data_IF_281010441945
#
_entry.id   IF_281010441945
#
_cell.length_a   1.000
_cell.length_b   1.000
_cell.length_c   1.000
_cell.angle_alpha   90.00
_cell.angle_beta   90.00
_cell.angle_gamma   90.00
#
_symmetry.space_group_name_H-M   'P 1'
#
loop_
_entity.id
_entity.type
_entity.pdbx_description
1 polymer ?
#
# COMPACT_ATOMS: atom_id res chain seq x y z
N UNK A 1 -17.09 19.28 -20.25
CA UNK A 1 -15.86 20.20 -21.01
C UNK A 1 -14.54 19.36 -20.45
N UNK A 2 -14.06 18.69 -20.81
CA UNK A 2 -12.61 17.57 -20.72
C UNK A 2 -11.37 18.71 -20.86
N UNK A 3 -10.81 18.61 -19.05
CA UNK A 3 -10.06 19.87 -18.71
C UNK A 3 -8.75 18.67 -18.65
N UNK A 4 -7.89 18.86 -19.34
CA UNK A 4 -6.24 18.49 -19.87
C UNK A 4 -6.08 18.53 -18.54
N UNK A 5 -4.76 17.69 -17.78
CA UNK A 5 -4.50 17.39 -16.85
C UNK A 5 -3.10 18.47 -17.23
N UNK A 6 -3.18 19.76 -16.09
CA UNK A 6 -1.77 20.27 -16.42
C UNK A 6 -0.33 19.67 -16.41
N UNK A 7 0.63 20.44 -16.83
CA UNK A 7 1.93 19.44 -17.32
C UNK A 7 2.53 19.02 -15.73
N UNK A 8 3.16 17.88 -16.36
CA UNK A 8 3.70 17.12 -14.90
C UNK A 8 4.69 18.05 -14.23
N UNK A 9 5.64 18.90 -14.81
CA UNK A 9 6.36 19.68 -14.26
C UNK A 9 5.53 20.79 -13.27
N UNK A 10 4.32 21.44 -13.75
CA UNK A 10 3.73 22.81 -12.72
C UNK A 10 2.88 21.16 -11.73
N UNK A 11 1.94 20.47 -11.91
CA UNK A 11 1.74 19.54 -10.98
C UNK A 11 2.99 19.28 -10.03
N UNK A 12 4.71 19.21 -10.34
CA UNK A 12 5.39 18.78 -9.60
C UNK A 12 5.55 20.34 -8.64
N UNK A 13 5.37 22.15 -8.95
CA UNK A 13 5.71 22.46 -8.28
C UNK A 13 4.31 22.89 -7.08
N UNK A 14 2.94 22.70 -7.98
CA UNK A 14 2.11 22.43 -6.61
C UNK A 14 2.36 22.04 -6.06
N UNK A 15 2.64 20.19 -6.08
CA UNK A 15 2.77 19.59 -4.54
C UNK A 15 4.31 20.16 -4.03
N UNK A 16 5.49 20.68 -4.09
CA UNK A 16 6.19 21.07 -3.73
C UNK A 16 5.78 22.49 -2.75
N UNK A 17 4.40 23.63 -3.15
CA UNK A 17 4.20 24.49 -2.88
C UNK A 17 2.96 24.30 -2.17
N UNK A 18 1.92 22.96 -1.76
CA UNK A 18 1.32 22.22 -0.93
C UNK A 18 2.42 21.99 0.39
N UNK A 19 3.59 21.24 0.47
CA UNK A 19 4.56 20.74 1.50
C UNK A 19 5.18 22.07 2.47
N UNK A 20 5.28 23.05 1.21
CA UNK A 20 5.85 24.22 2.20
C UNK A 20 5.02 25.17 2.78
N UNK A 21 3.34 25.19 2.47
CA UNK A 21 2.50 25.74 3.06
C UNK A 21 2.29 25.10 4.14
N UNK A 22 2.51 23.83 4.21
CA UNK A 22 2.03 22.97 5.65
C UNK A 22 3.74 23.23 6.22
N UNK A 23 4.43 23.43 5.87
CA UNK A 23 5.58 24.01 6.64
C UNK A 23 5.87 24.20 7.62
N UNK A 24 6.44 23.74 9.40
CA UNK A 24 6.24 24.49 10.47
C UNK A 24 7.39 25.70 10.49
N UNK A 25 8.11 25.34 9.88
CA UNK A 25 8.76 26.97 9.29
C UNK A 25 8.45 27.89 8.24
N UNK A 26 7.24 27.63 8.06
CA UNK A 26 6.53 28.91 6.87
C UNK A 26 6.61 29.92 7.36
N UNK A 27 6.98 31.20 6.69
CA UNK A 27 7.44 32.54 6.68
C UNK A 27 6.91 33.29 5.58
N UNK A 28 6.50 34.54 5.71
CA UNK A 28 5.60 35.89 4.97
C UNK A 28 6.21 35.63 3.36
N UNK A 29 7.69 35.37 3.48
CA UNK A 29 8.35 35.35 2.04
C UNK A 29 7.48 33.93 1.24
N UNK A 30 7.20 32.98 1.91
CA UNK A 30 7.12 32.01 1.11
C UNK A 30 5.17 32.47 0.45
N UNK A 31 4.27 33.47 1.67
CA UNK A 31 3.16 33.01 0.83
C UNK A 31 3.14 33.99 -0.33
N UNK A 32 4.29 35.18 -0.24
CA UNK A 32 4.20 36.12 -1.18
C UNK A 32 4.71 35.11 -2.60
N UNK A 33 6.09 35.01 -2.67
CA UNK A 33 6.30 33.64 -3.40
C UNK A 33 5.00 32.78 -4.13
N UNK A 34 4.14 32.01 -2.92
CA UNK A 34 3.31 31.28 -3.83
C UNK A 34 2.20 31.93 -4.63
N UNK A 35 2.14 33.02 -4.20
CA UNK A 35 0.51 34.13 -4.73
C UNK A 35 1.33 34.25 -6.08
N UNK A 36 2.66 34.36 -5.99
CA UNK A 36 2.99 35.37 -7.54
C UNK A 36 3.24 33.86 -8.81
N UNK A 37 3.71 32.63 -8.31
CA UNK A 37 3.23 31.71 -8.76
C UNK A 37 2.10 31.00 -9.03
N UNK A 38 0.69 30.85 -8.51
CA UNK A 38 -0.33 31.16 -8.24
C UNK A 38 -0.81 31.59 -9.31
N UNK A 39 -0.19 33.04 -9.81
CA UNK A 39 -1.39 33.96 -10.66
C UNK A 39 -0.65 33.99 -11.79
N UNK A 40 1.15 33.15 -11.57
CA UNK A 40 1.58 33.26 -13.40
C UNK A 40 1.10 32.46 -14.35
N UNK A 41 -0.17 31.60 -14.14
CA UNK A 41 -0.82 30.77 -14.78
C UNK A 41 -2.11 30.14 -14.22
N UNK A 42 -2.85 30.41 -15.19
CA UNK A 42 -4.25 29.50 -15.50
C UNK A 42 -4.36 28.02 -14.81
N UNK A 43 -3.08 27.59 -15.11
CA UNK A 43 -2.68 25.92 -15.29
C UNK A 43 -1.95 25.90 -13.64
N UNK A 44 -1.76 26.31 -13.15
CA UNK A 44 -1.14 26.76 -11.61
C UNK A 44 -2.06 26.72 -10.56
N UNK A 45 -3.06 27.38 -11.08
CA UNK A 45 -3.96 27.17 -10.00
C UNK A 45 -4.96 25.74 -10.02
N UNK A 46 -5.19 25.34 -11.40
CA UNK A 46 -5.90 24.44 -11.79
C UNK A 46 -4.85 22.96 -11.13
N UNK A 47 -3.69 22.95 -11.07
CA UNK A 47 -2.57 22.11 -10.75
C UNK A 47 -2.55 22.40 -9.35
N UNK A 48 -2.62 23.24 -8.40
CA UNK A 48 -2.84 23.63 -7.00
C UNK A 48 -3.65 22.84 -6.46
N UNK A 49 -5.51 23.46 -7.21
CA UNK A 49 -6.30 22.58 -6.81
C UNK A 49 -6.49 21.21 -6.83
N UNK A 50 -5.63 20.97 -7.75
CA UNK A 50 -5.92 19.38 -7.79
C UNK A 50 -5.07 18.86 -6.55
N UNK A 51 -3.76 19.10 -6.50
CA UNK A 51 -2.99 18.15 -5.33
C UNK A 51 -3.52 18.45 -4.32
N UNK A 52 -3.85 20.33 -4.27
CA UNK A 52 -4.15 20.15 -2.38
C UNK A 52 -5.38 19.52 -2.11
N UNK A 53 -6.47 19.35 -2.97
CA UNK A 53 -7.73 18.02 -3.00
C UNK A 53 -7.45 16.85 -2.25
N UNK A 54 -6.56 16.38 -2.98
CA UNK A 54 -5.49 14.92 -2.43
C UNK A 54 -4.82 15.48 -1.63
N UNK A 55 -4.09 16.41 -1.21
CA UNK A 55 -3.64 16.73 0.00
C UNK A 55 -4.64 16.94 1.49
N UNK A 56 -5.64 17.50 1.35
CA UNK A 56 -7.45 17.60 2.49
C UNK A 56 -7.66 16.28 2.24
N UNK A 57 -8.01 15.66 1.27
CA UNK A 57 -8.74 14.05 1.64
C UNK A 57 -7.47 13.37 2.20
N UNK A 58 -7.11 13.65 2.23
CA UNK A 58 -5.49 12.68 2.94
C UNK A 58 -5.56 13.63 4.79
N UNK A 59 -5.69 15.10 4.52
CA UNK A 59 -5.24 15.77 5.62
C UNK A 59 -6.44 16.18 6.54
N UNK A 60 -7.75 15.96 5.94
CA UNK A 60 -9.15 16.13 6.54
C UNK A 60 -9.18 15.40 7.68
N UNK A 61 -8.61 14.26 8.31
CA UNK A 61 -8.54 13.47 9.35
C UNK A 61 -8.19 14.39 10.66
N UNK A 62 -7.58 15.55 10.51
CA UNK A 62 -7.14 16.40 11.50
C UNK A 62 -8.20 17.07 12.77
N UNK A 63 -9.64 17.42 11.55
CA UNK A 63 -10.41 17.94 12.41
C UNK A 63 -11.66 17.37 12.95
N UNK A 64 -11.47 15.98 12.87
CA UNK A 64 -12.14 14.82 13.79
C UNK A 64 -12.23 14.88 14.86
N UNK A 65 -11.38 15.78 15.52
CA UNK A 65 -10.89 15.45 17.17
C UNK A 65 -11.99 16.45 17.81
N UNK A 66 -12.64 17.05 17.11
CA UNK A 66 -13.57 18.46 18.13
C UNK A 66 -15.05 18.25 17.98
N UNK A 67 -15.26 17.24 16.86
CA UNK A 67 -16.92 16.73 16.91
C UNK A 67 -17.45 16.14 17.73
N UNK A 68 -18.02 17.00 19.29
CA UNK A 68 -19.26 16.21 20.03
C UNK A 68 -20.31 15.56 19.50
N UNK A 69 -20.18 14.50 19.13
CA UNK A 69 -21.56 13.38 18.67
C UNK A 69 -22.43 13.03 20.01
N UNK A 70 -23.48 13.73 20.47
CA UNK A 70 -23.92 13.40 21.34
C UNK A 70 -24.50 11.18 21.74
N UNK A 71 -24.01 10.74 21.87
CA UNK A 71 -24.55 9.45 22.58
C UNK A 71 -25.80 9.45 23.07
N UNK A 72 -26.64 8.73 21.95
CA UNK A 72 -27.47 8.35 22.62
C UNK A 72 -27.68 6.77 23.07
N UNK A 73 -27.61 6.84 24.58
CA UNK A 73 -27.84 5.21 25.01
C UNK A 73 -28.71 4.54 25.02
N UNK A 74 -28.89 3.11 24.55
CA UNK A 74 -29.92 2.35 24.46
C UNK A 74 -30.19 1.75 25.86
N UNK A 75 -30.89 2.38 26.74
CA UNK A 75 -31.33 1.73 27.99
C UNK A 75 -31.64 0.41 28.21
N UNK A 76 -30.64 -0.50 29.02
CA UNK A 76 -30.48 -2.07 28.78
C UNK A 76 -31.53 -2.13 30.28
N UNK A 77 -32.58 -3.23 29.80
CA UNK A 77 -33.57 -3.67 30.55
C UNK A 77 -32.61 -4.95 31.51
N UNK A 78 -32.54 -4.82 32.28
CA UNK A 78 -32.14 -5.76 33.03
C UNK A 78 -33.04 -6.86 33.51
N UNK A 79 -32.93 -7.91 32.60
CA UNK A 79 -33.76 -9.33 33.33
C UNK A 79 -32.91 -9.90 34.06
N UNK A 80 -33.13 -10.05 35.20
CA UNK A 80 -32.69 -11.53 36.44
C UNK A 80 -32.93 -12.52 36.20
N UNK A 81 -32.16 -13.71 36.31
CA UNK A 81 -32.58 -14.91 36.73
C UNK A 81 -32.30 -15.52 35.74
N UNK A 82 -31.11 -16.51 36.26
CA UNK A 82 -30.73 -17.66 36.77
C UNK A 82 -29.13 -18.37 37.31
N UNK A 83 -29.27 -18.65 38.39
CA UNK A 83 -28.46 -18.78 39.21
C UNK A 83 -28.57 -20.29 39.40
N UNK A 84 -27.50 -21.22 39.33
CA UNK A 84 -26.96 -22.59 39.53
C UNK A 84 -26.65 -23.69 38.59
N UNK A 85 -25.35 -23.69 39.23
CA UNK A 85 -25.22 -25.20 39.20
C UNK A 85 -24.06 -25.90 38.67
N UNK A 86 -23.22 -26.50 38.42
CA UNK A 86 -21.87 -27.41 37.56
C UNK A 86 -21.04 -27.44 38.41
N UNK A 87 -20.34 -27.87 39.77
CA UNK A 87 -19.15 -28.17 40.47
C UNK A 87 -18.64 -29.31 39.51
N UNK A 88 -17.86 -29.45 38.60
CA UNK A 88 -17.12 -30.25 37.97
C UNK A 88 -15.24 -30.07 38.32
N UNK A 89 -14.76 -30.54 39.51
CA UNK A 89 -13.13 -31.02 39.37
C UNK A 89 -12.96 -31.88 38.22
N UNK A 90 -11.56 -31.97 38.30
CA UNK A 90 -11.07 -32.36 36.96
C UNK A 90 -9.28 -32.06 36.78
N UNK A 91 -8.27 -32.55 37.54
CA UNK A 91 -7.41 -32.58 37.58
C UNK A 91 -6.31 -32.43 36.55
N UNK A 92 -5.24 -31.59 36.92
CA UNK A 92 -4.56 -31.39 35.95
C UNK A 92 -3.95 -32.73 35.71
N UNK A 93 -2.88 -32.10 34.71
CA UNK A 93 -1.67 -32.70 33.82
C UNK A 93 -1.11 -31.83 32.77
N UNK A 94 0.20 -31.63 33.46
CA UNK A 94 1.14 -30.57 32.75
C UNK A 94 1.11 -30.57 30.88
N UNK A 95 1.31 -29.24 30.77
CA UNK A 95 1.54 -28.72 29.27
C UNK A 95 1.20 -27.51 29.18
N UNK A 96 2.80 -26.78 29.46
CA UNK A 96 2.93 -26.05 28.97
C UNK A 96 2.41 -25.25 27.61
N UNK A 97 0.69 -25.26 27.37
CA UNK A 97 0.72 -24.55 26.30
C UNK A 97 0.32 -22.96 26.69
N UNK A 98 1.21 -22.52 26.43
CA UNK A 98 1.25 -21.01 25.94
C UNK A 98 -0.14 -20.38 25.78
N UNK A 99 -0.83 -20.58 26.68
CA UNK A 99 -2.35 -19.91 26.18
C UNK A 99 -1.78 -18.22 25.73
N UNK A 100 -1.55 -18.08 24.39
CA UNK A 100 -1.78 -16.75 23.80
C UNK A 100 -3.19 -16.44 24.17
N UNK A 101 -3.10 -15.10 25.10
CA UNK A 101 -4.87 -14.50 24.85
C UNK A 101 -5.19 -13.93 23.42
N UNK A 102 -5.87 -14.86 22.65
CA UNK A 102 -5.72 -14.35 22.01
C UNK A 102 -6.97 -13.28 21.64
N UNK A 103 -6.41 -11.92 21.15
CA UNK A 103 -6.40 -11.14 20.98
C UNK A 103 -7.57 -11.09 19.66
N UNK A 104 -8.69 -10.81 19.64
CA UNK A 104 -9.20 -11.61 17.93
C UNK A 104 -9.10 -11.16 17.16
N UNK A 105 -8.11 -11.65 16.11
CA UNK A 105 -7.26 -11.15 15.37
C UNK A 105 -8.06 -10.53 13.86
N UNK A 106 -8.12 -8.92 13.53
CA UNK A 106 -9.05 -8.75 12.33
C UNK A 106 -8.27 -9.11 11.36
N UNK A 107 -9.51 -9.96 10.04
CA UNK A 107 -8.64 -10.13 8.93
C UNK A 107 -9.10 -8.95 7.90
N UNK A 108 -8.45 -8.55 7.43
CA UNK A 108 -8.62 -7.39 6.15
C UNK A 108 -7.90 -8.14 4.54
N UNK A 109 -9.09 -8.27 3.88
CA UNK A 109 -8.66 -8.40 2.58
C UNK A 109 -9.25 -7.81 1.31
N UNK A 110 -8.26 -7.73 0.00
CA UNK A 110 -9.14 -6.93 -1.00
C UNK A 110 -8.76 -8.15 -2.41
N UNK A 111 -10.08 -7.47 -2.96
CA UNK A 111 -10.30 -8.82 -4.18
C UNK A 111 -9.24 -7.82 -4.98
N UNK A 112 -9.59 -8.94 -6.69
CA UNK A 112 -8.78 -8.26 -7.61
C UNK A 112 -9.79 -6.74 -7.99
N UNK A 113 -8.75 -5.47 -8.35
CA UNK A 113 -9.09 -4.53 -8.73
C UNK A 113 -9.55 -4.00 -7.38
N UNK A 114 -9.36 -4.25 -6.25
CA UNK A 114 -10.20 -3.76 -5.30
C UNK A 114 -8.53 -2.82 -3.99
N UNK A 115 -8.88 -2.06 -3.68
CA UNK A 115 -8.09 -1.21 -2.80
C UNK A 115 -8.58 -0.72 -1.66
N UNK A 116 -7.83 -0.85 -0.73
CA UNK A 116 -8.84 -1.02 0.91
C UNK A 116 -8.00 0.22 1.74
N UNK A 117 -8.08 1.57 2.29
CA UNK A 117 -8.12 1.97 3.61
C UNK A 117 -8.43 1.56 4.88
N UNK A 118 -7.58 1.58 5.35
CA UNK A 118 -7.58 0.69 6.97
C UNK A 118 -7.16 1.69 7.98
N UNK A 119 -8.57 2.41 8.44
CA UNK A 119 -8.14 2.71 9.99
C UNK A 119 -7.68 2.11 11.06
N UNK A 120 -6.48 1.77 12.23
CA UNK A 120 -6.01 0.54 13.03
C UNK A 120 -6.73 1.67 14.40
N UNK A 121 -7.17 0.74 15.45
CA UNK A 121 -7.42 0.87 16.72
C UNK A 121 -6.14 2.09 17.19
N UNK A 122 -5.27 1.60 16.83
CA UNK A 122 -3.87 2.53 17.33
C UNK A 122 -3.91 4.05 16.53
N UNK A 123 -4.71 4.27 15.75
CA UNK A 123 -4.46 5.44 15.07
C UNK A 123 -3.44 5.41 13.63
N UNK A 124 -3.07 3.90 13.40
CA UNK A 124 -2.18 3.77 12.48
C UNK A 124 -2.96 3.48 10.91
N UNK A 125 -2.66 3.61 10.40
CA UNK A 125 -3.53 3.84 8.86
C UNK A 125 -2.66 2.91 8.05
N UNK A 126 -3.84 1.64 7.26
CA UNK A 126 -2.96 1.15 5.85
C UNK A 126 -3.73 1.47 4.97
N UNK A 127 -2.95 1.11 3.86
CA UNK A 127 -3.54 1.13 2.45
C UNK A 127 -3.06 -0.29 1.88
N UNK A 128 -4.14 -1.11 1.51
CA UNK A 128 -3.78 -2.42 0.69
C UNK A 128 -4.57 -2.57 -0.50
N UNK A 129 -3.14 -3.18 -1.27
CA UNK A 129 -3.42 -3.30 -2.77
C UNK A 129 -4.62 -4.07 -3.08
N UNK A 130 -4.40 -4.14 -4.44
CA UNK A 130 -5.52 -5.54 -4.71
C UNK A 130 -5.04 -6.72 -4.37
N UNK A 131 -5.83 -7.49 -4.40
CA UNK A 131 -5.69 -9.10 -4.01
C UNK A 131 -4.37 -9.15 -2.87
N UNK A 132 -4.56 -8.84 -1.55
CA UNK A 132 -4.01 -8.51 -0.37
C UNK A 132 -4.65 -9.35 0.48
N UNK A 133 -3.93 -10.06 1.51
CA UNK A 133 -4.73 -10.54 2.69
C UNK A 133 -3.63 -10.08 3.42
N UNK A 134 -4.36 -10.13 5.08
CA UNK A 134 -3.76 -9.69 6.39
C UNK A 134 -3.98 -9.91 7.56
N UNK A 135 -3.95 -10.18 8.51
CA UNK A 135 -4.24 -10.03 10.16
C UNK A 135 -4.00 -9.56 11.02
N UNK A 136 -4.52 -8.72 11.60
CA UNK A 136 -3.77 -7.53 12.54
C UNK A 136 -4.61 -7.92 13.91
N UNK A 137 -3.30 -8.28 14.63
CA UNK A 137 -3.69 -8.34 16.25
C UNK A 137 -2.82 -7.53 17.39
N UNK A 138 -3.45 -6.84 18.02
CA UNK A 138 -2.79 -6.02 19.18
C UNK A 138 -2.64 -6.29 20.66
N UNK A 139 -1.44 -6.63 21.75
CA UNK A 139 -1.21 -6.78 22.69
C UNK A 139 -1.01 -5.65 23.25
N UNK A 140 -0.64 -5.84 24.52
CA UNK A 140 -0.21 -4.82 25.88
C UNK A 140 1.46 -4.88 25.31
N UNK A 141 2.19 -5.64 24.47
CA UNK A 141 3.44 -5.60 23.98
C UNK A 141 3.69 -5.09 23.22
N UNK A 142 2.59 -5.69 21.25
CA UNK A 142 2.58 -5.71 20.18
C UNK A 142 1.69 -5.21 19.78
N UNK A 143 2.00 -4.45 18.60
CA UNK A 143 0.82 -4.51 17.27
C UNK A 143 1.43 -4.80 16.17
N UNK A 144 0.63 -6.41 16.01
CA UNK A 144 1.18 -7.40 14.83
C UNK A 144 0.29 -7.46 14.20
N UNK A 145 0.96 -7.10 12.80
CA UNK A 145 0.03 -7.41 11.64
C UNK A 145 1.03 -8.98 10.77
N UNK A 146 0.02 -9.62 10.73
CA UNK A 146 0.80 -11.04 9.57
C UNK A 146 0.02 -10.95 8.31
N UNK A 147 1.10 -10.39 7.56
CA UNK A 147 0.66 -10.42 6.26
C UNK A 147 1.37 -11.91 5.17
N UNK A 148 -0.14 -12.09 4.59
CA UNK A 148 -0.29 -14.07 3.84
C UNK A 148 0.34 -13.37 2.45
N UNK A 149 -0.38 -12.62 1.91
CA UNK A 149 0.51 -12.11 0.70
C UNK A 149 -0.37 -10.69 0.16
N UNK A 150 -0.01 -10.20 -0.87
CA UNK A 150 -0.02 -9.22 -1.49
C UNK A 150 0.80 -7.84 -1.11
N UNK A 151 0.08 -6.65 -1.13
CA UNK A 151 0.89 -5.44 -1.00
C UNK A 151 0.13 -4.21 -0.11
N UNK A 152 0.78 -3.80 1.02
CA UNK A 152 0.36 -2.49 1.53
C UNK A 152 1.14 -1.79 2.04
N UNK A 153 1.04 -0.69 2.07
CA UNK A 153 1.73 0.67 3.15
C UNK A 153 1.16 0.97 3.90
N UNK A 154 2.27 1.20 5.06
CA UNK A 154 2.07 1.06 6.78
C UNK A 154 2.07 2.65 6.88
N UNK A 155 1.39 3.42 7.57
CA UNK A 155 1.59 4.30 8.24
C UNK A 155 1.57 4.63 9.36
N UNK A 156 2.33 4.24 10.11
CA UNK A 156 2.75 3.75 11.93
C UNK A 156 2.66 5.18 12.74
N UNK A 157 2.09 5.11 13.28
CA UNK A 157 1.83 6.20 14.54
C UNK A 157 2.86 5.78 15.55
N UNK A 158 3.90 6.66 16.49
CA UNK A 158 4.80 5.91 17.54
C UNK A 158 3.52 5.72 18.77
N UNK A 159 4.61 4.67 19.53
CA UNK A 159 3.84 3.74 20.36
C UNK A 159 5.54 3.55 20.86
N UNK A 160 6.18 3.57 21.96
CA UNK A 160 7.55 3.23 22.12
C UNK A 160 7.25 1.97 23.11
N UNK A 161 6.04 2.01 23.63
CA UNK A 161 5.50 0.85 24.45
C UNK A 161 5.65 -0.76 23.45
N UNK A 162 4.83 -0.30 22.83
CA UNK A 162 4.09 -1.14 21.89
C UNK A 162 4.80 -1.34 20.37
N UNK A 163 6.30 -1.74 19.89
CA UNK A 163 6.56 -1.68 18.74
C UNK A 163 5.54 -2.38 17.57
N UNK A 164 5.20 -1.43 16.07
CA UNK A 164 4.38 -2.45 15.27
C UNK A 164 5.21 -3.47 14.38
N UNK A 165 4.77 -4.48 14.58
CA UNK A 165 5.42 -5.39 13.59
C UNK A 165 4.89 -6.29 12.25
N UNK A 166 5.53 -6.22 11.57
CA UNK A 166 5.15 -7.04 10.58
C UNK A 166 5.72 -8.26 9.95
N UNK A 167 4.74 -9.47 9.89
CA UNK A 167 5.23 -10.26 9.86
C UNK A 167 4.89 -10.98 8.21
N UNK A 168 5.50 -11.30 7.72
CA UNK A 168 5.44 -11.82 5.95
C UNK A 168 6.66 -12.41 5.45
N UNK A 169 6.24 -13.58 4.87
CA UNK A 169 7.06 -14.98 4.70
C UNK A 169 8.63 -14.94 5.37
N UNK A 170 8.21 -15.25 6.27
CA UNK A 170 8.88 -15.21 7.76
C UNK A 170 10.39 -14.61 7.96
N UNK A 171 9.83 -13.64 6.97
CA UNK A 171 10.86 -12.06 7.78
C UNK A 171 9.82 -11.18 8.87
N UNK A 172 10.34 -10.51 9.80
CA UNK A 172 9.42 -9.75 10.26
C UNK A 172 10.52 -8.38 10.42
N UNK A 173 9.30 -7.39 10.42
CA UNK A 173 9.42 -5.70 9.97
C UNK A 173 9.15 -5.17 11.51
N UNK A 174 10.42 -4.08 12.32
CA UNK A 174 10.07 -3.60 13.49
C UNK A 174 9.63 -2.01 13.15
N UNK A 175 8.59 -1.74 13.60
CA UNK A 175 8.13 -0.02 13.23
C UNK A 175 8.21 0.62 14.20
N UNK A 176 8.87 1.75 14.93
CA UNK A 176 7.97 2.39 15.80
C UNK A 176 7.12 3.55 15.13
N UNK A 177 8.04 4.37 14.85
CA UNK A 177 7.52 5.25 13.54
C UNK A 177 7.88 5.85 12.12
N UNK A 178 7.05 5.31 11.45
CA UNK A 178 7.49 5.40 9.51
C UNK A 178 6.79 5.03 8.84
N UNK A 179 6.92 5.64 8.10
CA UNK A 179 5.84 5.28 6.90
C UNK A 179 6.98 3.89 5.86
N UNK A 180 6.24 2.82 5.55
CA UNK A 180 6.45 1.87 4.90
C UNK A 180 5.98 1.12 3.97
N UNK A 181 6.56 0.81 2.62
CA UNK A 181 5.80 -0.22 1.79
C UNK A 181 6.14 -1.82 1.70
N UNK A 182 5.36 -2.25 1.97
CA UNK A 182 5.58 -4.08 2.06
C UNK A 182 5.06 -5.03 1.00
N UNK A 183 5.89 -5.35 0.17
CA UNK A 183 5.10 -6.39 -0.86
C UNK A 183 5.40 -8.00 -0.24
N UNK A 184 4.77 -9.20 -0.41
CA UNK A 184 4.90 -10.13 0.04
C UNK A 184 4.08 -11.79 -1.00
N UNK A 185 5.00 -11.58 -1.87
CA UNK A 185 4.35 -12.44 -2.98
C UNK A 185 5.56 -13.93 -2.91
N UNK A 186 5.41 -14.80 -3.36
CA UNK A 186 5.81 -16.23 -3.92
C UNK A 186 7.04 -16.55 -2.95
N UNK A 187 6.84 -16.04 -1.82
CA UNK A 187 7.51 -16.41 -0.44
C UNK A 187 8.97 -15.38 -0.38
N UNK A 188 8.90 -14.48 -1.28
CA UNK A 188 9.58 -13.12 -1.11
C UNK A 188 9.12 -11.80 -0.17
N UNK A 189 9.57 -11.28 0.17
CA UNK A 189 9.42 -10.18 0.79
C UNK A 189 10.12 -8.87 0.66
N UNK A 190 9.94 -7.72 -0.38
CA UNK A 190 10.04 -6.64 -0.45
C UNK A 190 9.59 -5.42 0.37
N UNK A 191 10.75 -4.95 1.26
CA UNK A 191 10.37 -3.96 2.17
C UNK A 191 10.91 -2.62 1.70
N UNK A 192 9.78 -1.52 0.98
CA UNK A 192 10.36 -0.25 0.98
C UNK A 192 10.13 1.23 2.09
N UNK A 193 11.18 1.48 3.18
CA UNK A 193 11.05 2.32 3.78
C UNK A 193 11.02 3.99 3.10
N UNK A 194 10.11 4.20 3.12
CA UNK A 194 9.38 5.70 2.56
C UNK A 194 10.06 6.94 3.74
N UNK A 195 9.46 6.80 4.60
CA UNK A 195 10.20 7.80 5.82
C UNK A 195 10.47 6.89 7.52
N UNK A 196 11.50 7.82 7.78
CA UNK A 196 11.95 6.97 9.23
C UNK A 196 12.48 5.77 9.00
N UNK A 197 12.58 5.25 10.31
CA UNK A 197 13.94 4.27 10.27
C UNK A 197 12.72 2.94 10.86
N UNK A 198 13.29 1.81 10.14
CA UNK A 198 12.48 0.44 10.19
C UNK A 198 13.37 -0.96 10.74
N UNK A 199 13.73 -2.01 11.70
CA UNK A 199 14.34 -3.52 11.59
C UNK A 199 13.97 -4.00 11.30
N UNK A 200 14.36 -4.27 10.19
CA UNK A 200 13.74 -5.92 9.35
C UNK A 200 14.97 -7.04 9.28
N UNK A 201 14.28 -7.77 9.97
CA UNK A 201 14.85 -9.45 9.85
C UNK A 201 14.87 -10.27 9.07
N UNK A 202 14.93 -10.60 7.84
CA UNK A 202 14.72 -11.85 7.12
C UNK A 202 14.49 -13.14 7.09
N UNK A 203 14.06 -13.47 6.57
CA UNK A 203 13.68 -14.96 6.49
C UNK A 203 15.14 -16.03 6.60
N UNK A 204 15.86 -15.57 5.78
CA UNK A 204 17.40 -15.85 5.30
C UNK A 204 18.11 -16.67 6.52
N UNK A 205 18.36 -17.72 6.61
CA UNK A 205 19.23 -18.90 7.48
C UNK A 205 20.23 -17.95 8.42
N UNK A 206 21.21 -16.99 8.08
CA UNK A 206 21.50 -16.26 8.57
C UNK A 206 21.40 -14.80 8.95
N UNK A 207 20.02 -14.21 8.55
CA UNK A 207 19.64 -13.28 8.49
C UNK A 207 20.02 -12.22 10.16
N UNK A 208 20.78 -11.21 9.40
CA UNK A 208 20.91 -10.25 10.38
C UNK A 208 20.18 -9.41 10.47
N UNK A 209 19.41 -9.07 11.11
CA UNK A 209 18.58 -7.54 11.31
C UNK A 209 19.30 -6.54 10.92
N UNK A 210 18.50 -5.78 9.61
CA UNK A 210 19.50 -4.46 8.97
C UNK A 210 18.11 -3.48 9.26
N UNK A 211 18.38 -2.31 9.85
CA UNK A 211 17.72 -1.17 9.56
C UNK A 211 17.98 -0.67 8.58
N UNK A 212 17.01 -0.38 8.15
CA UNK A 212 16.24 0.46 6.70
C UNK A 212 16.61 1.75 7.12
N UNK A 213 16.53 2.72 6.28
CA UNK A 213 16.70 4.07 6.41
C UNK A 213 15.18 4.62 5.42
N UNK A 214 15.08 6.19 5.26
CA UNK A 214 14.01 6.61 4.17
C UNK A 214 15.00 6.40 2.79
N UNK A 215 13.98 5.97 1.70
CA UNK A 215 14.51 5.75 0.88
C UNK A 215 15.34 4.52 0.08
N UNK A 216 15.41 3.61 1.40
CA UNK A 216 16.00 2.21 0.76
C UNK A 216 15.06 0.99 1.28
N UNK A 217 15.42 0.36 0.11
CA UNK A 217 14.53 -1.27 -0.28
C UNK A 217 15.39 -2.38 0.05
N UNK A 218 14.75 -3.55 1.19
CA UNK A 218 15.24 -4.30 1.20
C UNK A 218 14.43 -5.28 0.59
N UNK A 219 15.00 -6.47 -0.56
CA UNK A 219 13.69 -7.89 -1.19
C UNK A 219 14.83 -9.12 -0.30
N UNK A 220 13.86 -9.53 0.03
CA UNK A 220 14.61 -10.56 0.98
C UNK A 220 13.52 -11.86 0.45
N UNK A 221 14.31 -13.64 0.25
CA UNK A 221 13.53 -14.53 0.08
C UNK A 221 14.64 -15.42 0.73
N UNK A 222 14.20 -16.61 0.77
CA UNK A 222 15.29 -17.85 1.58
C UNK A 222 16.20 -18.04 1.27
N UNK A 223 16.90 -17.54 -0.25
CA UNK A 223 18.30 -17.35 -0.63
C UNK A 223 18.93 -16.23 -1.01
N UNK A 224 18.10 -15.28 -1.29
CA UNK A 224 18.74 -13.62 -1.81
C UNK A 224 18.04 -12.67 -0.97
N UNK A 225 19.23 -11.69 -0.42
CA UNK A 225 18.65 -10.89 0.24
C UNK A 225 19.44 -9.37 -0.82
N UNK A 226 19.11 -8.34 -0.89
CA UNK A 226 19.14 -7.26 -1.92
C UNK A 226 18.57 -6.00 -0.97
N UNK A 227 20.10 -4.95 -1.17
CA UNK A 227 19.30 -4.24 -0.58
C UNK A 227 19.57 -3.10 -1.54
N UNK A 228 18.67 -1.81 -1.87
CA UNK A 228 19.05 -0.73 -3.05
C UNK A 228 18.57 0.60 -2.65
N UNK A 229 18.02 1.15 -3.61
CA UNK A 229 17.82 2.73 -3.38
C UNK A 229 16.67 2.86 -4.74
N UNK A 230 15.71 2.27 -4.66
CA UNK A 230 14.59 2.56 -5.82
C UNK A 230 13.78 4.28 -6.01
N UNK A 231 13.56 4.66 -7.52
CA UNK A 231 12.45 5.21 -7.38
C UNK A 231 11.52 5.09 -6.13
N UNK A 232 11.07 6.24 -6.14
CA UNK A 232 10.01 6.37 -4.58
C UNK A 232 8.48 6.42 -5.42
N UNK A 233 8.77 7.32 -6.23
CA UNK A 233 7.79 7.73 -7.20
C UNK A 233 7.10 6.57 -8.18
N UNK A 234 8.09 5.62 -8.73
CA UNK A 234 7.80 4.39 -9.63
C UNK A 234 7.01 3.33 -8.10
N UNK A 235 7.79 3.17 -7.56
CA UNK A 235 7.05 2.59 -5.74
C UNK A 235 5.77 2.21 -5.69
N UNK A 236 5.25 4.07 -5.69
CA UNK A 236 3.84 4.74 -5.04
C UNK A 236 3.11 4.29 -6.11
N UNK A 237 3.56 4.05 -7.21
CA UNK A 237 2.53 5.06 -8.16
C UNK A 237 1.64 3.99 -8.27
N UNK A 238 1.07 2.79 -7.70
CA UNK A 238 -0.06 1.85 -7.45
C UNK A 238 -1.00 2.12 -6.82
N UNK A 239 -0.78 3.33 -5.67
CA UNK A 239 -1.33 4.18 -4.62
C UNK A 239 -2.74 4.89 -5.00
N UNK A 240 -2.01 5.71 -6.56
CA UNK A 240 -2.32 6.69 -7.89
C UNK A 240 -3.25 6.25 -8.90
N UNK A 241 -3.54 4.53 -8.54
CA UNK A 241 -3.86 4.18 -9.72
C UNK A 241 -3.33 3.95 -11.08
N UNK A 242 -1.80 3.47 -11.27
CA UNK A 242 -0.82 3.78 -12.12
C UNK A 242 0.29 2.26 -11.77
N UNK A 243 0.74 2.02 -12.76
CA UNK A 243 1.59 1.16 -13.00
C UNK A 243 2.49 2.09 -13.68
N UNK A 244 3.96 1.97 -13.12
CA UNK A 244 4.85 2.73 -13.77
C UNK A 244 5.70 1.91 -14.10
N UNK A 245 6.24 0.83 -15.86
CA UNK A 245 6.95 0.06 -15.78
C UNK A 245 8.45 0.52 -16.52
N UNK A 246 9.88 -0.43 -16.53
CA UNK A 246 11.03 0.50 -16.79
C UNK A 246 11.97 -0.72 -17.34
N UNK A 247 11.60 -0.78 -18.38
CA UNK A 247 12.35 -2.39 -19.03
C UNK A 247 11.75 -3.23 -18.19
N UNK A 248 10.65 -3.87 -18.24
CA UNK A 248 9.94 -4.67 -17.47
C UNK A 248 10.04 -6.23 -18.48
N UNK A 249 10.04 -7.12 -17.94
CA UNK A 249 9.30 -8.02 -18.98
C UNK A 249 7.69 -8.06 -18.96
N UNK A 250 7.61 -7.97 -20.31
CA UNK A 250 5.85 -8.46 -20.98
C UNK A 250 5.09 -9.24 -19.67
N UNK A 251 5.76 -10.77 -19.64
CA UNK A 251 4.62 -11.32 -18.83
C UNK A 251 4.94 -11.03 -17.27
N UNK A 252 6.31 -10.16 -16.84
CA UNK A 252 5.74 -9.31 -15.29
C UNK A 252 4.77 -8.34 -15.42
N UNK A 253 4.99 -7.65 -16.52
CA UNK A 253 4.50 -6.06 -16.59
C UNK A 253 2.56 -6.94 -16.65
N UNK A 254 2.56 -8.11 -17.31
CA UNK A 254 1.47 -8.35 -17.54
C UNK A 254 0.16 -9.35 -16.13
N UNK A 255 1.05 -9.65 -15.51
CA UNK A 255 0.80 -10.24 -14.44
C UNK A 255 0.57 -9.39 -13.16
N UNK A 256 1.68 -7.88 -13.50
CA UNK A 256 0.86 -6.95 -12.63
C UNK A 256 -0.32 -6.20 -12.80
N UNK A 257 -0.46 -6.22 -14.44
CA UNK A 257 -1.66 -5.48 -14.64
C UNK A 257 -2.95 -6.51 -14.56
N UNK A 258 -2.70 -7.50 -14.44
CA UNK A 258 -3.91 -8.74 -13.86
C UNK A 258 -4.59 -8.96 -12.50
N UNK A 259 -3.86 -8.09 -11.81
CA UNK A 259 -3.93 -8.01 -10.09
C UNK A 259 -5.23 -6.86 -10.24
N UNK A 260 -5.38 -6.08 -11.22
CA UNK A 260 -6.11 -5.13 -11.40
C UNK A 260 -7.57 -4.85 -12.16
N UNK A 261 -7.69 -6.46 -12.72
CA UNK A 261 -8.89 -6.49 -14.07
C UNK A 261 -9.10 -7.92 -13.86
N UNK A 262 -10.35 -8.00 -13.95
CA UNK A 262 -11.03 -8.96 -14.25
C UNK A 262 -10.97 -9.81 -15.85
N UNK A 263 -10.69 -8.57 -16.38
CA UNK A 263 -10.27 -8.83 -17.94
C UNK A 263 -8.83 -9.59 -18.24
N UNK A 264 -8.89 -11.10 -18.31
CA UNK A 264 -7.41 -11.37 -17.74
C UNK A 264 -6.37 -11.07 -19.18
N UNK A 265 -5.66 -10.48 -19.13
CA UNK A 265 -4.41 -10.83 -20.22
C UNK A 265 -3.58 -12.24 -19.77
N UNK A 266 -2.97 -12.59 -20.97
CA UNK A 266 -2.29 -13.65 -21.25
C UNK A 266 -1.13 -13.52 -22.04
N UNK A 267 0.40 -14.11 -22.07
CA UNK A 267 1.25 -13.86 -22.88
C UNK A 267 1.55 -15.14 -23.88
N UNK A 268 1.71 -15.21 -24.86
CA UNK A 268 2.25 -16.20 -25.74
C UNK A 268 4.08 -16.45 -24.97
N UNK A 269 4.75 -17.45 -24.29
CA UNK A 269 6.12 -17.31 -24.49
C UNK A 269 7.16 -16.96 -25.37
N UNK A 270 6.74 -16.79 -26.22
CA UNK A 270 7.37 -16.01 -27.66
C UNK A 270 7.47 -14.73 -27.62
N UNK A 271 6.80 -14.04 -26.94
CA UNK A 271 6.70 -12.51 -26.83
C UNK A 271 6.57 -11.82 -24.95
N UNK A 272 7.33 -13.30 -24.14
CA UNK A 272 6.97 -13.10 -22.56
C UNK A 272 7.99 -11.82 -22.10
N UNK A 273 9.19 -12.13 -23.12
CA UNK A 273 10.75 -11.31 -22.55
C UNK A 273 10.52 -9.90 -23.48
N UNK A 274 9.70 -9.42 -24.12
CA UNK A 274 9.56 -8.42 -24.60
C UNK A 274 9.52 -6.97 -23.42
N UNK A 275 10.56 -5.97 -23.49
CA UNK A 275 10.67 -5.09 -22.89
C UNK A 275 9.53 -4.03 -22.91
N UNK A 276 8.81 -3.49 -21.76
CA UNK A 276 7.18 -2.35 -21.16
C UNK A 276 7.86 -1.64 -20.55
N UNK A 277 8.28 -0.56 -21.24
CA UNK A 277 8.28 0.87 -20.34
C UNK A 277 7.10 1.82 -20.70
N UNK A 278 7.01 2.80 -19.50
CA UNK A 278 5.67 3.61 -19.56
C UNK A 278 5.17 3.82 -17.90
N UNK A 279 3.71 4.45 -18.28
CA UNK A 279 2.81 4.82 -16.96
C UNK A 279 1.63 4.09 -17.22
N UNK A 280 1.15 3.13 -16.82
CA UNK A 280 -0.20 2.64 -17.18
C UNK A 280 -1.48 2.85 -16.10
N UNK A 281 -2.25 3.03 -16.62
CA UNK A 281 -3.42 3.45 -15.63
C UNK A 281 -3.98 1.80 -15.42
N UNK A 282 -4.25 1.02 -14.09
CA UNK A 282 -4.90 -0.20 -13.60
C UNK A 282 -6.07 -0.25 -13.61
N UNK A 283 -6.70 -1.21 -13.80
CA UNK A 283 -7.81 -1.72 -14.09
C UNK A 283 -8.62 -1.96 -15.48
N UNK A 284 -7.63 -1.38 -16.82
CA UNK A 284 -8.19 -1.42 -17.98
C UNK A 284 -7.24 -1.98 -19.01
N UNK A 285 -7.25 -3.33 -18.77
CA UNK A 285 -5.94 -4.18 -19.59
C UNK A 285 -6.29 -4.02 -20.56
N UNK A 286 -7.65 -3.93 -21.38
CA UNK A 286 -7.87 -3.86 -22.79
C UNK A 286 -7.08 -2.36 -23.14
N UNK A 287 -7.25 -1.63 -23.02
CA UNK A 287 -6.17 -0.58 -23.38
C UNK A 287 -5.13 -0.62 -22.66
N UNK A 288 -4.23 -1.07 -22.23
CA UNK A 288 -2.90 -1.67 -22.05
C UNK A 288 -2.88 -2.66 -23.06
N UNK A 289 -3.18 -3.57 -23.14
CA UNK A 289 -3.06 -4.37 -24.56
C UNK A 289 -3.06 -3.67 -25.93
N UNK A 290 -3.96 -2.34 -26.37
CA UNK A 290 -3.76 -2.24 -27.29
C UNK A 290 -2.60 -1.33 -27.72
N UNK A 291 -2.71 -0.33 -26.13
CA UNK A 291 -1.22 0.40 -26.00
C UNK A 291 -0.32 -0.66 -26.53
N UNK A 292 0.05 -1.64 -26.63
CA UNK A 292 1.11 -2.60 -26.22
C UNK A 292 1.25 -2.90 -27.72
N UNK A 293 0.17 -3.13 -28.53
CA UNK A 293 0.27 -3.58 -29.77
C UNK A 293 0.73 -2.22 -30.69
N UNK A 294 0.58 -0.94 -30.45
CA UNK A 294 1.36 -0.40 -30.69
C UNK A 294 3.02 0.45 -30.75
N UNK A 295 3.33 -0.59 -29.86
CA UNK A 295 4.74 -0.42 -29.56
C UNK A 295 5.55 -1.54 -30.05
N UNK A 296 5.25 -2.70 -29.56
CA UNK A 296 5.55 -3.94 -29.29
C UNK A 296 5.16 -4.79 -30.58
N UNK A 297 6.60 -5.88 -31.39
CA UNK A 297 5.76 -6.72 -32.56
C UNK A 297 4.80 -7.55 -31.97
N UNK A 298 3.93 -7.31 -31.67
CA UNK A 298 2.80 -8.01 -30.97
C UNK A 298 1.28 -7.50 -31.31
N UNK A 299 0.35 -8.99 -31.51
CA UNK A 299 -0.74 -9.02 -31.94
C UNK A 299 -1.83 -9.18 -30.66
N UNK A 300 -3.14 -8.54 -30.55
CA UNK A 300 -3.86 -8.82 -29.29
C UNK A 300 -5.24 -9.88 -30.22
N UNK A 301 -5.56 -10.87 -29.80
CA UNK A 301 -6.61 -12.00 -29.90
C UNK A 301 -7.14 -11.93 -28.52
N UNK A 302 -8.53 -11.92 -28.69
CA UNK A 302 -9.81 -11.76 -27.53
C UNK A 302 -9.94 -13.44 -27.88
N UNK A 303 -10.02 -13.93 -26.71
CA UNK A 303 -10.90 -15.03 -26.84
C UNK A 303 -11.90 -15.03 -25.01
N UNK A 304 -12.96 -14.91 -25.37
CA UNK A 304 -13.95 -14.47 -24.05
C UNK A 304 -13.27 -13.11 -23.82
N UNK A 305 -13.25 -13.50 -22.21
CA UNK A 305 -12.89 -12.57 -21.50
C UNK A 305 -11.36 -11.88 -21.23
N UNK A 306 -10.61 -13.44 -21.93
CA UNK A 306 -8.95 -12.79 -22.16
C UNK A 306 -8.12 -12.28 -23.33
N UNK A 307 -7.64 -11.70 -23.03
CA UNK A 307 -6.90 -10.99 -23.93
C UNK A 307 -5.50 -11.65 -24.41
N UNK A 308 -5.59 -12.02 -25.71
CA UNK A 308 -3.84 -13.32 -25.42
C UNK A 308 -3.14 -12.33 -26.51
N UNK A 309 -1.95 -12.07 -26.17
CA UNK A 309 -0.90 -11.18 -26.51
C UNK A 309 -0.01 -12.61 -27.07
N UNK A 310 0.27 -11.98 -28.41
CA UNK A 310 1.32 -13.48 -29.68
C UNK A 310 1.91 -12.48 -30.29
N UNK A 311 3.01 -13.20 -30.64
CA UNK A 311 3.89 -12.45 -31.78
C UNK A 311 2.90 -11.84 -32.93
N UNK A 312 3.16 -10.42 -33.66
CA UNK A 312 2.61 -10.37 -34.69
C UNK A 312 2.99 -11.21 -35.70
N UNK A 313 2.00 -11.60 -36.29
CA UNK A 313 2.35 -12.55 -37.77
C UNK A 313 2.39 -11.90 -38.85
N UNK A 314 2.43 -10.15 -38.86
CA UNK A 314 2.10 -9.94 -40.20
C UNK A 314 3.72 -9.52 -40.33
N UNK A 315 4.21 -10.16 -41.24
CA UNK A 315 5.70 -10.13 -42.51
C UNK A 315 5.75 -8.22 -43.05
#
# INVERSE_FOLDING_TARGET
MSGALPAPEIRAEAAAWVARLHAEDRDASDEAAFRAWLNASPAHAAAFEAVDRIWSDVGGLKDLRTGRVPLRRPSAVLGRRALLAGVGLLAITGGSGLFWRSASAKVYETDVGEQKHVALDDGSQLFLDAQTRMSVAFSDTERTVDMQYGRANFRVVPDLKRPFVVEAAQSRIVATRCNFDVRCEDGQVQVVLIHGEADVKPAARDGRSQTLRSGERLVASNDVEKLDKPDLTRVLAWQTGYQNFDKEDLAQAVEEMNRYSTARLEVDPSVAGLKVSGVYRVGDNGAFARSLAKLLPIAVRQNGDTLLLTADSDP
#
